data_IF_877207148045
#
_entry.id   IF_877207148045
#
_cell.length_a   1.000
_cell.length_b   1.000
_cell.length_c   1.000
_cell.angle_alpha   90.00
_cell.angle_beta   90.00
_cell.angle_gamma   90.00
#
_symmetry.space_group_name_H-M   'P 1'
#
loop_
_entity.id
_entity.type
_entity.pdbx_description
1 polymer ?
#
# COMPACT_ATOMS: atom_id res chain seq x y z
N UNK A 1 6.83 -15.74 -4.54
CA UNK A 1 5.66 -15.30 -3.60
C UNK A 1 6.29 -14.24 -3.05
N UNK A 2 7.38 -13.36 -3.31
CA UNK A 2 7.45 -12.33 -2.51
C UNK A 2 6.72 -11.16 -3.14
N UNK A 3 6.85 -11.14 -4.26
CA UNK A 3 6.10 -9.82 -4.35
C UNK A 3 4.58 -9.98 -3.59
N UNK A 4 3.67 -10.51 -3.63
CA UNK A 4 2.44 -10.43 -2.72
C UNK A 4 2.96 -10.17 -1.30
N UNK A 5 4.14 -10.66 -0.69
CA UNK A 5 4.46 -9.79 0.80
C UNK A 5 4.55 -8.55 0.78
N UNK A 6 5.58 -8.41 -0.40
CA UNK A 6 5.48 -6.44 -0.53
C UNK A 6 4.62 -5.98 -0.99
N UNK A 7 3.42 -6.18 -1.66
CA UNK A 7 2.24 -5.29 -1.63
C UNK A 7 1.19 -5.64 -0.36
N UNK A 8 1.78 -6.25 0.85
CA UNK A 8 1.32 -6.13 1.96
C UNK A 8 1.73 -5.37 2.98
N UNK A 9 2.97 -5.26 3.06
CA UNK A 9 3.83 -4.10 3.46
C UNK A 9 3.44 -2.87 3.23
N UNK A 10 3.24 -2.62 1.92
CA UNK A 10 2.65 -1.20 0.83
C UNK A 10 1.08 -1.20 1.24
N UNK A 11 0.42 -2.33 1.63
CA UNK A 11 -0.67 -1.78 2.52
C UNK A 11 -0.80 -1.67 3.78
N UNK A 12 0.12 -1.86 4.85
CA UNK A 12 0.11 -1.43 5.52
C UNK A 12 0.78 -0.46 5.98
N UNK A 13 1.66 0.18 5.31
CA UNK A 13 1.76 1.79 5.56
C UNK A 13 0.93 2.47 4.72
N UNK A 14 0.12 2.44 3.48
CA UNK A 14 -1.17 2.89 3.26
C UNK A 14 -2.21 3.23 4.31
N UNK A 15 -2.73 2.08 4.94
CA UNK A 15 -3.68 2.00 6.05
C UNK A 15 -3.03 2.52 7.30
N UNK A 16 -1.55 3.01 7.87
CA UNK A 16 -1.32 3.59 9.01
C UNK A 16 -1.43 4.66 8.42
N UNK A 17 -1.03 5.41 6.78
CA UNK A 17 -1.42 6.88 6.71
C UNK A 17 -2.80 7.25 6.84
N UNK A 18 -3.68 6.57 6.11
CA UNK A 18 -4.88 7.14 6.61
C UNK A 18 -5.62 6.79 7.69
N UNK A 19 -5.17 5.62 8.44
CA UNK A 19 -5.75 6.25 10.08
C UNK A 19 -4.84 7.60 10.84
N UNK A 20 -3.96 7.72 10.00
CA UNK A 20 -2.76 9.19 10.78
C UNK A 20 -4.38 10.65 10.18
N UNK A 21 -4.73 10.03 9.28
CA UNK A 21 -5.01 11.47 8.57
C UNK A 21 -7.03 11.20 8.46
N UNK A 22 -7.20 10.39 9.51
CA UNK A 22 -8.89 9.90 9.70
C UNK A 22 -9.76 10.03 8.14
N UNK A 23 -8.45 9.36 7.37
CA UNK A 23 -9.31 8.90 5.85
C UNK A 23 -9.78 7.29 5.88
N UNK A 24 -10.58 6.87 4.96
CA UNK A 24 -11.05 5.52 5.74
C UNK A 24 -9.67 4.13 5.10
N UNK A 25 -9.75 3.64 5.75
CA UNK A 25 -8.21 2.59 5.63
C UNK A 25 -8.61 1.82 5.02
N UNK A 26 -7.52 1.26 3.60
CA UNK A 26 -7.96 -0.05 3.18
C UNK A 26 -7.86 -1.33 3.86
N UNK A 27 -8.58 -2.55 3.43
CA UNK A 27 -8.59 -3.86 3.63
C UNK A 27 -8.14 -4.69 3.10
N UNK A 28 -7.95 -4.06 2.08
CA UNK A 28 -7.06 -5.07 0.67
C UNK A 28 -6.42 -4.44 0.14
N UNK A 29 -5.63 -4.93 -1.13
CA UNK A 29 -4.45 -4.31 -1.89
C UNK A 29 -5.33 -3.67 -3.32
N UNK A 30 -5.65 -1.98 -3.03
CA UNK A 30 -6.16 -1.36 -3.72
C UNK A 30 -5.31 -0.63 -5.25
N UNK A 31 -5.93 -0.29 -5.75
CA UNK A 31 -5.01 0.87 -6.66
C UNK A 31 -4.05 2.09 -6.46
N UNK A 32 -4.90 2.38 -5.10
CA UNK A 32 -3.98 3.21 -4.59
C UNK A 32 -2.85 2.80 -3.52
N UNK A 33 -2.73 1.53 -3.22
CA UNK A 33 -1.41 0.67 -3.04
C UNK A 33 -0.45 0.44 -4.00
N UNK A 34 -1.02 0.28 -5.32
CA UNK A 34 0.19 -0.16 -6.27
C UNK A 34 0.91 1.59 -6.54
N UNK A 35 -0.11 2.21 -6.66
CA UNK A 35 0.29 4.02 -7.11
C UNK A 35 1.22 4.13 -5.92
N UNK A 36 0.94 4.16 -4.72
CA UNK A 36 2.02 4.22 -3.73
C UNK A 36 3.38 3.37 -3.68
N UNK A 37 3.34 2.37 -3.83
CA UNK A 37 4.71 1.31 -4.62
C UNK A 37 5.13 1.96 -5.39
N UNK A 38 4.58 2.40 -6.40
CA UNK A 38 5.48 3.23 -7.89
C UNK A 38 6.00 3.97 -7.18
N UNK A 39 5.08 5.24 -6.34
CA UNK A 39 5.80 6.48 -5.87
C UNK A 39 6.94 6.09 -4.59
N UNK A 40 7.27 4.67 -4.12
CA UNK A 40 8.23 4.28 -3.32
C UNK A 40 9.17 3.73 -3.90
N UNK A 41 8.88 3.97 -5.55
CA UNK A 41 10.46 3.01 -6.08
C UNK A 41 10.28 2.11 -6.55
N UNK A 42 9.35 0.95 -6.06
CA UNK A 42 9.21 -0.42 -6.42
C UNK A 42 8.25 -0.50 -7.57
N UNK A 43 8.98 0.32 -8.96
CA UNK A 43 8.15 -0.10 -10.67
C UNK A 43 7.59 -1.27 -10.60
N UNK A 44 8.20 -2.41 -10.32
CA UNK A 44 8.30 -3.92 -10.51
C UNK A 44 7.03 -4.48 -9.96
N UNK A 45 6.01 -3.44 -8.97
CA UNK A 45 4.85 -4.37 -8.35
C UNK A 45 3.76 -3.40 -9.40
#
# INVERSE_FOLDING_TARGET
FHLYEQCRDFLIQVQNIAKDRGEKCPTKVTNQVFRYAKKAGASYI
#
